data_IF_388447142230
#
_entry.id   IF_388447142230
#
_cell.length_a   1.000
_cell.length_b   1.000
_cell.length_c   1.000
_cell.angle_alpha   90.00
_cell.angle_beta   90.00
_cell.angle_gamma   90.00
#
_symmetry.space_group_name_H-M   'P 1'
#
loop_
_entity.id
_entity.type
_entity.pdbx_description
1 polymer ?
#
# COMPACT_ATOMS: atom_id res chain seq x y z
N UNK A 1 -3.59 5.37 11.20
CA UNK A 1 -2.32 4.64 11.66
C UNK A 1 -1.17 5.22 11.36
N UNK A 2 -0.20 5.10 11.73
CA UNK A 2 1.20 5.90 11.25
C UNK A 2 1.92 4.54 11.43
N UNK A 3 2.81 4.52 10.06
CA UNK A 3 3.99 3.51 9.73
C UNK A 3 5.11 3.70 10.87
N UNK A 4 5.47 2.74 11.44
CA UNK A 4 6.57 3.06 12.63
C UNK A 4 7.51 1.95 11.74
N UNK A 5 8.07 1.98 10.94
CA UNK A 5 9.04 1.19 10.61
C UNK A 5 10.59 1.28 10.82
N UNK A 6 11.86 0.65 10.16
CA UNK A 6 12.99 1.04 10.43
C UNK A 6 13.27 1.77 9.41
N UNK A 7 12.37 2.49 8.43
CA UNK A 7 12.90 2.79 6.99
C UNK A 7 11.94 4.01 7.13
N UNK A 8 12.47 5.55 7.15
CA UNK A 8 12.24 7.00 7.38
C UNK A 8 12.01 7.28 6.10
N UNK A 9 12.18 6.81 4.74
CA UNK A 9 11.80 7.05 3.07
C UNK A 9 10.18 6.30 3.64
N UNK A 10 9.99 5.16 3.57
CA UNK A 10 8.79 4.69 3.79
C UNK A 10 7.66 5.17 5.08
N UNK A 11 8.34 5.66 6.40
CA UNK A 11 7.63 6.35 7.32
C UNK A 11 7.09 7.70 6.62
N UNK A 12 7.65 8.46 5.79
CA UNK A 12 7.84 9.90 5.55
C UNK A 12 6.59 9.44 4.40
N UNK A 13 6.91 8.79 3.28
CA UNK A 13 6.01 8.30 2.23
C UNK A 13 4.34 8.12 2.81
N UNK A 14 4.60 6.84 3.60
CA UNK A 14 3.12 7.12 4.20
C UNK A 14 2.34 7.19 5.12
N UNK A 15 2.97 8.50 5.84
CA UNK A 15 2.30 9.36 6.70
C UNK A 15 2.11 10.55 6.52
N UNK A 16 2.74 11.11 5.55
CA UNK A 16 3.05 12.17 4.67
C UNK A 16 2.77 12.57 3.28
N UNK A 17 3.58 11.83 2.32
CA UNK A 17 3.47 11.92 1.04
C UNK A 17 1.88 11.12 0.19
N UNK A 18 1.34 9.85 0.75
CA UNK A 18 0.27 9.42 0.53
C UNK A 18 -0.66 10.44 0.31
N UNK A 19 -0.71 11.14 1.80
CA UNK A 19 -1.85 11.70 1.94
C UNK A 19 -2.12 12.99 0.99
N UNK A 20 -0.75 13.91 0.93
CA UNK A 20 -0.83 14.71 -0.43
C UNK A 20 -1.45 13.94 -1.97
N UNK A 21 -1.37 12.52 -1.95
CA UNK A 21 -2.23 12.23 -3.20
C UNK A 21 -3.43 12.12 -2.99
N UNK A 22 -3.61 13.02 -3.71
CA UNK A 22 -5.43 13.54 -4.32
C UNK A 22 -6.11 12.65 -4.98
N UNK A 23 -6.99 12.08 -5.48
CA UNK A 23 -7.65 11.62 -6.54
C UNK A 23 -7.13 10.06 -7.30
N UNK A 24 -6.41 9.39 -6.39
CA UNK A 24 -5.87 7.99 -6.63
C UNK A 24 -7.01 7.20 -7.09
N UNK A 25 -7.39 6.46 -8.02
CA UNK A 25 -8.01 4.91 -8.33
C UNK A 25 -8.16 4.17 -7.39
N UNK A 26 -9.12 3.41 -7.53
CA UNK A 26 -9.08 2.38 -6.29
C UNK A 26 -8.22 1.25 -6.48
N UNK A 27 -7.54 0.89 -7.67
CA UNK A 27 -6.92 0.06 -7.96
C UNK A 27 -4.89 0.46 -7.34
N UNK A 28 -4.90 1.73 -7.64
CA UNK A 28 -3.89 2.53 -7.02
C UNK A 28 -3.64 2.45 -5.34
N UNK A 29 -4.95 2.54 -4.94
CA UNK A 29 -5.20 2.60 -3.17
C UNK A 29 -4.99 1.26 -2.66
N UNK A 30 -5.66 -0.06 -3.53
CA UNK A 30 -5.38 -0.97 -3.51
C UNK A 30 -3.80 -1.36 -2.81
N UNK A 31 -3.60 -1.23 -4.25
CA UNK A 31 -2.08 -1.61 -4.66
C UNK A 31 -0.87 -0.68 -3.35
N UNK A 32 -1.39 0.55 -3.16
CA UNK A 32 -0.47 1.12 -2.01
C UNK A 32 -0.62 0.31 -0.65
N UNK A 33 -2.03 -0.02 -0.21
CA UNK A 33 -2.69 -1.37 0.67
C UNK A 33 -1.85 -2.16 0.98
N UNK A 34 -1.64 -2.68 0.12
CA UNK A 34 -0.79 -4.26 0.13
C UNK A 34 0.13 -4.25 0.32
N UNK A 35 1.18 -3.13 -0.53
CA UNK A 35 2.31 -2.84 -0.14
C UNK A 35 2.67 -2.73 1.46
N UNK A 36 1.80 -1.49 2.06
CA UNK A 36 2.02 -0.56 3.11
C UNK A 36 1.79 -2.16 4.15
N UNK A 37 0.73 -2.81 3.96
CA UNK A 37 0.55 -3.83 5.35
C UNK A 37 1.73 -4.89 5.27
N UNK A 38 2.03 -5.17 4.35
CA UNK A 38 3.54 -6.24 4.03
C UNK A 38 5.06 -5.59 4.93
N UNK A 39 5.07 -3.87 4.62
CA UNK A 39 5.73 -2.94 5.00
C UNK A 39 6.00 -3.29 6.31
N UNK A 40 4.59 -2.60 7.11
CA UNK A 40 4.53 -2.87 8.00
C UNK A 40 4.42 -4.04 9.57
N UNK A 41 4.88 -5.03 8.41
CA UNK A 41 4.83 -6.37 8.95
C UNK A 41 3.75 -6.86 9.48
N UNK A 42 2.85 -6.57 9.10
CA UNK A 42 1.53 -7.43 8.98
C UNK A 42 1.13 -8.62 8.64
N UNK A 43 1.16 -9.86 9.15
CA UNK A 43 0.38 -11.16 8.57
C UNK A 43 -0.91 -10.92 7.69
N UNK A 44 -0.91 -11.60 6.89
CA UNK A 44 -2.13 -11.73 6.11
C UNK A 44 -2.65 -13.00 6.85
N UNK A 45 -2.57 -14.29 6.97
CA UNK A 45 -2.50 -15.05 8.06
C UNK A 45 -3.74 -15.03 9.26
N UNK A 46 -3.15 -13.88 9.52
CA UNK A 46 -3.51 -13.07 11.29
C UNK A 46 -4.60 -12.53 10.96
N UNK A 47 -4.73 -11.47 9.61
CA UNK A 47 -5.72 -11.04 9.46
C UNK A 47 -7.55 -11.64 8.29
N UNK A 48 -8.55 -12.16 9.01
CA UNK A 48 -9.07 -12.94 8.42
C UNK A 48 -9.65 -12.68 6.98
N UNK A 49 -9.80 -12.95 5.88
CA UNK A 49 -10.13 -12.86 4.70
C UNK A 49 -11.72 -12.34 4.73
N UNK A 50 -12.28 -11.41 4.89
CA UNK A 50 -13.43 -10.41 4.82
C UNK A 50 -14.44 -11.29 4.34
N UNK A 51 -15.93 -11.54 4.51
CA UNK A 51 -17.36 -12.14 4.57
C UNK A 51 -17.77 -11.25 3.36
N UNK A 52 -18.43 -12.09 2.30
CA UNK A 52 -18.62 -12.28 1.07
C UNK A 52 -19.33 -11.05 0.77
N UNK A 53 -20.25 -10.31 1.63
CA UNK A 53 -20.55 -8.99 1.69
C UNK A 53 -20.05 -8.11 1.94
N UNK A 54 -18.81 -8.03 2.16
CA UNK A 54 -17.52 -6.76 2.08
C UNK A 54 -16.92 -6.43 1.19
N UNK A 55 -17.48 -6.52 -0.22
CA UNK A 55 -16.86 -6.59 -1.43
C UNK A 55 -15.45 -5.46 -1.64
N UNK A 56 -15.53 -4.00 -0.87
CA UNK A 56 -14.37 -3.84 -0.82
C UNK A 56 -13.43 -3.91 0.30
N UNK A 57 -13.73 -4.69 1.19
CA UNK A 57 -12.56 -5.22 2.06
C UNK A 57 -12.29 -6.07 1.61
N UNK A 58 -13.27 -6.55 0.71
CA UNK A 58 -12.24 -8.33 0.34
C UNK A 58 -11.19 -7.72 -1.19
N UNK A 59 -11.39 -6.94 -1.69
CA UNK A 59 -10.83 -6.03 -2.65
C UNK A 59 -9.17 -5.82 -2.02
N UNK A 60 -9.59 -5.05 -1.00
CA UNK A 60 -7.90 -4.72 0.09
C UNK A 60 -7.60 -5.78 0.19
N UNK A 61 -8.17 -6.95 0.71
CA UNK A 61 -7.17 -8.12 1.14
C UNK A 61 -6.68 -9.19 -0.15
N UNK A 62 -7.78 -9.28 -1.18
CA UNK A 62 -7.30 -10.04 -2.23
C UNK A 62 -6.03 -9.11 -2.43
N UNK A 63 -5.59 -7.77 -2.67
CA UNK A 63 -4.62 -7.02 -3.61
C UNK A 63 -3.40 -7.09 -2.83
N UNK A 64 -3.74 -7.36 -1.02
CA UNK A 64 -2.77 -7.49 -0.19
C UNK A 64 -2.04 -9.02 -0.28
N UNK A 65 -3.49 -9.63 -0.49
CA UNK A 65 -2.70 -11.11 -0.46
C UNK A 65 -1.94 -11.23 -2.20
N UNK A 66 -2.29 -10.84 -3.24
CA UNK A 66 -1.65 -11.31 -4.35
C UNK A 66 0.00 -10.14 -4.35
N UNK A 67 0.27 -9.64 -3.42
CA UNK A 67 1.44 -9.02 -2.88
C UNK A 67 2.14 -9.87 -1.85
N UNK A 68 1.65 -9.93 -0.97
CA UNK A 68 2.23 -11.32 -0.59
C UNK A 68 2.80 -12.53 -0.94
N UNK A 69 1.87 -13.24 -2.39
CA UNK A 69 1.77 -14.79 -2.82
C UNK A 69 3.50 -14.14 -3.88
N UNK A 70 3.45 -12.92 -4.44
CA UNK A 70 4.22 -12.80 -4.88
C UNK A 70 5.91 -12.76 -3.94
N UNK A 71 5.77 -12.79 -3.02
CA UNK A 71 7.10 -13.26 -1.76
C UNK A 71 7.83 -11.82 -1.72
N UNK A 72 7.08 -10.65 -2.02
CA UNK A 72 7.42 -9.53 -1.40
C UNK A 72 8.08 -9.40 -0.06
N UNK A 73 8.96 -8.93 1.06
CA UNK A 73 9.28 -9.24 2.23
C UNK A 73 9.00 -7.76 2.72
N UNK A 74 9.10 -7.05 3.72
CA UNK A 74 8.88 -6.22 4.23
C UNK A 74 9.51 -5.27 3.59
N UNK A 75 10.73 -5.22 3.46
CA UNK A 75 12.16 -4.05 2.90
C UNK A 75 11.64 -4.44 1.55
N UNK A 76 11.21 -5.11 0.62
CA UNK A 76 10.83 -5.02 -0.61
C UNK A 76 9.45 -4.70 -0.90
N UNK A 77 8.57 -4.18 -0.05
CA UNK A 77 7.36 -3.80 0.29
C UNK A 77 7.02 -2.16 0.20
N UNK A 78 8.43 -1.52 1.10
CA UNK A 78 8.83 -0.31 1.52
C UNK A 78 9.29 0.28 0.12
N UNK A 79 9.88 -0.49 -0.37
CA UNK A 79 10.90 0.66 -1.40
C UNK A 79 9.71 0.36 -2.46
N UNK A 80 9.12 -1.10 -3.04
CA UNK A 80 7.27 -0.80 -3.91
C UNK A 80 6.27 0.24 -3.61
N UNK A 81 6.51 0.39 -2.65
CA UNK A 81 5.29 1.61 -1.57
C UNK A 81 6.42 3.10 -2.48
N UNK A 82 7.06 3.62 -1.99
CA UNK A 82 7.89 4.13 -1.76
C UNK A 82 7.82 5.08 -3.57
N UNK A 83 8.35 3.76 -4.37
CA UNK A 83 8.69 3.61 -6.03
C UNK A 83 6.68 4.21 -6.17
N UNK A 84 5.90 3.56 -5.65
CA UNK A 84 4.88 3.51 -6.38
C UNK A 84 3.98 5.39 -6.08
N UNK A 85 4.25 5.66 -4.76
CA UNK A 85 4.08 7.11 -3.79
C UNK A 85 4.64 7.98 -5.20
N UNK A 86 5.43 7.74 -5.10
CA UNK A 86 6.26 8.95 -6.41
C UNK A 86 5.77 8.54 -7.99
N UNK A 87 5.71 7.46 -8.21
CA UNK A 87 5.02 7.62 -9.44
C UNK A 87 3.60 8.36 -9.72
N UNK A 88 2.90 7.67 -8.71
CA UNK A 88 1.69 8.36 -8.32
C UNK A 88 1.78 9.78 -8.42
N UNK A 89 2.67 10.62 -7.24
CA UNK A 89 3.12 11.81 -7.30
C UNK A 89 3.50 12.97 -8.73
N UNK A 90 4.16 11.79 -9.29
CA UNK A 90 4.58 12.22 -10.96
C UNK A 90 3.60 12.42 -12.00
N UNK A 91 2.76 11.30 -11.70
CA UNK A 91 1.69 11.25 -12.75
C UNK A 91 0.53 12.84 -12.87
N UNK A 92 0.56 13.14 -11.83
CA UNK A 92 -0.32 14.50 -11.96
C UNK A 92 0.99 15.68 -12.33
N UNK A 93 2.29 15.54 -12.79
CA UNK A 93 2.98 16.56 -13.21
C UNK A 93 2.79 16.42 -14.72
N UNK A 94 2.48 15.96 -15.66
CA UNK A 94 2.66 15.59 -16.58
C UNK A 94 0.58 16.67 -17.68
N UNK A 95 0.43 17.26 -16.79
CA UNK A 95 -1.20 18.08 -17.13
C UNK A 95 -1.06 19.28 -16.54
N UNK A 96 -0.06 19.93 -16.38
CA UNK A 96 -0.82 21.41 -16.39
C UNK A 96 0.78 22.38 -17.08
#
# INVERSE_FOLDING_TARGET
MSAKTSNPVFNNAANVEVQKLNGLSNDQLLELYGYYKIATGCDITEESAPGMFDIRKKEKWRSWKAKVDEGNTAEQAQEKYIQAVEKYKKGKKSGQ
#
